data_IF_404934195086
#
_entry.id   IF_404934195086
#
_cell.length_a   1.000
_cell.length_b   1.000
_cell.length_c   1.000
_cell.angle_alpha   90.00
_cell.angle_beta   90.00
_cell.angle_gamma   90.00
#
_symmetry.space_group_name_H-M   'P 1'
#
loop_
_entity.id
_entity.type
_entity.pdbx_description
1 polymer ?
#
# COMPACT_ATOMS: atom_id res chain seq x y z
N UNK A 1 -13.86 5.88 -18.31
CA UNK A 1 -13.20 6.02 -17.07
C UNK A 1 -13.92 6.03 -15.42
N UNK A 2 -13.62 5.01 -15.01
CA UNK A 2 -15.02 4.99 -13.46
C UNK A 2 -14.50 6.60 -12.73
N UNK A 3 -14.92 7.30 -12.20
CA UNK A 3 -14.49 8.37 -11.21
C UNK A 3 -14.44 7.86 -9.83
N UNK A 4 -13.97 8.84 -9.04
CA UNK A 4 -14.21 8.27 -7.72
C UNK A 4 -15.37 8.77 -6.94
N UNK A 5 -16.60 9.73 -7.14
CA UNK A 5 -17.99 9.51 -6.54
C UNK A 5 -18.62 8.15 -7.44
N UNK A 6 -18.42 7.53 -8.66
CA UNK A 6 -18.86 6.07 -8.64
C UNK A 6 -18.31 4.97 -8.10
N UNK A 7 -17.55 4.92 -7.36
CA UNK A 7 -16.97 3.77 -6.72
C UNK A 7 -17.42 3.45 -5.34
N UNK A 8 -17.62 2.25 -4.92
CA UNK A 8 -17.88 1.39 -4.44
C UNK A 8 -16.92 1.44 -3.25
N UNK A 9 -16.66 2.28 -2.16
CA UNK A 9 -15.73 2.34 -1.24
C UNK A 9 -16.36 1.74 0.11
N UNK A 10 -15.57 1.03 0.46
CA UNK A 10 -16.15 0.02 2.49
C UNK A 10 -15.97 1.39 3.19
N UNK A 11 -17.09 1.25 4.07
CA UNK A 11 -17.40 2.20 4.70
C UNK A 11 -15.86 2.44 6.12
N UNK A 12 -15.55 1.06 6.43
CA UNK A 12 -14.37 1.35 7.36
C UNK A 12 -12.91 1.55 6.80
N UNK A 13 -13.23 1.87 5.40
CA UNK A 13 -12.10 2.56 4.44
C UNK A 13 -12.19 4.61 4.41
N UNK A 14 -13.43 5.06 4.52
CA UNK A 14 -13.92 5.94 4.54
C UNK A 14 -13.66 6.51 5.95
N UNK A 15 -13.27 5.70 6.90
CA UNK A 15 -13.16 6.46 8.32
C UNK A 15 -11.57 6.59 8.39
N UNK A 16 -10.92 6.07 7.76
CA UNK A 16 -9.52 6.06 7.43
C UNK A 16 -9.59 7.48 6.52
N UNK A 17 -10.28 7.23 5.52
CA UNK A 17 -9.92 8.96 4.47
C UNK A 17 -10.15 9.85 5.25
N UNK A 18 -11.36 10.04 5.78
CA UNK A 18 -11.90 11.64 5.72
C UNK A 18 -11.23 12.26 7.30
N UNK A 19 -11.23 13.32 7.42
CA UNK A 19 -11.15 14.06 7.99
C UNK A 19 -12.14 14.70 8.66
N UNK A 20 -11.77 15.15 10.41
CA UNK A 20 -12.55 15.57 11.02
C UNK A 20 -13.81 16.57 10.19
N UNK A 21 -13.45 17.56 9.58
CA UNK A 21 -13.73 18.32 8.41
C UNK A 21 -15.26 17.80 7.27
N UNK A 22 -14.74 16.96 7.28
CA UNK A 22 -15.24 16.28 6.36
C UNK A 22 -14.57 16.31 4.85
N UNK A 23 -13.65 16.96 4.92
CA UNK A 23 -12.64 16.73 3.72
C UNK A 23 -12.21 15.46 3.47
N UNK A 24 -11.42 14.80 2.64
CA UNK A 24 -10.61 13.76 2.51
C UNK A 24 -8.74 13.99 2.13
N UNK A 25 -8.11 13.03 3.04
CA UNK A 25 -6.82 13.11 3.49
C UNK A 25 -6.27 12.74 1.51
N UNK A 26 -4.90 12.62 1.38
CA UNK A 26 -4.55 12.62 0.62
C UNK A 26 -3.93 11.26 0.35
N UNK A 27 -4.67 10.09 -0.45
CA UNK A 27 -4.29 8.74 -0.40
C UNK A 27 -3.38 8.73 -1.35
N UNK A 28 -2.36 7.93 -0.83
CA UNK A 28 -1.53 7.48 -1.78
C UNK A 28 -1.11 5.73 -1.63
N UNK A 29 -1.26 4.95 -3.01
CA UNK A 29 -1.39 3.61 -3.28
C UNK A 29 0.18 2.85 -3.12
N UNK A 30 -0.20 2.48 -1.65
CA UNK A 30 1.45 2.10 -1.94
C UNK A 30 0.96 0.42 -2.48
N UNK A 31 1.92 -0.25 -3.28
CA UNK A 31 2.08 -1.45 -4.13
C UNK A 31 3.31 -1.58 -3.41
N UNK A 32 3.52 -3.06 -2.77
CA UNK A 32 4.63 -4.19 -2.88
C UNK A 32 4.44 -5.42 -3.41
N UNK A 33 5.89 -5.73 -4.20
CA UNK A 33 5.49 -6.53 -5.02
C UNK A 33 6.31 -7.86 -4.64
N UNK A 34 6.07 -8.81 -5.48
CA UNK A 34 7.11 -9.85 -5.48
C UNK A 34 8.58 -10.40 -5.54
N UNK A 35 8.38 -9.63 -6.76
CA UNK A 35 10.24 -9.26 -7.44
C UNK A 35 10.88 -8.79 -6.81
N UNK A 36 10.27 -8.05 -5.68
CA UNK A 36 11.15 -6.73 -4.80
C UNK A 36 11.24 -8.20 -3.48
N UNK A 37 10.51 -8.50 -3.37
CA UNK A 37 10.87 -9.50 -2.02
C UNK A 37 11.76 -10.51 -2.41
N UNK A 38 11.55 -11.25 -3.57
CA UNK A 38 12.32 -12.48 -3.61
C UNK A 38 13.23 -11.78 -4.29
N UNK A 39 14.22 -10.29 -4.68
CA UNK A 39 15.65 -10.31 -4.74
C UNK A 39 15.98 -9.59 -3.52
N UNK A 40 15.31 -8.91 -2.48
CA UNK A 40 15.71 -8.47 -1.56
C UNK A 40 15.69 -8.51 -0.23
N UNK A 41 14.54 -9.76 0.29
CA UNK A 41 14.78 -10.35 1.32
C UNK A 41 13.82 -9.68 2.49
N UNK A 42 14.71 -9.34 3.58
CA UNK A 42 14.38 -9.12 4.45
C UNK A 42 14.93 -7.87 4.40
N UNK A 43 15.47 -7.15 3.82
CA UNK A 43 15.57 -5.71 3.19
C UNK A 43 14.56 -4.94 3.09
N UNK A 44 13.83 -5.80 1.95
CA UNK A 44 12.40 -5.39 1.25
C UNK A 44 11.33 -5.19 2.46
N UNK A 45 11.21 -6.29 3.74
CA UNK A 45 10.54 -6.28 4.58
C UNK A 45 11.08 -4.79 5.95
N UNK A 46 12.37 -4.62 6.08
CA UNK A 46 12.49 -3.87 6.64
C UNK A 46 12.29 -2.57 6.11
N UNK A 47 12.12 -2.31 4.73
CA UNK A 47 11.72 -0.87 3.63
C UNK A 47 10.65 -0.68 4.15
N UNK A 48 9.18 -1.59 4.34
CA UNK A 48 8.18 -1.41 4.82
C UNK A 48 7.83 -1.24 5.76
N UNK A 49 8.42 -1.34 7.27
CA UNK A 49 8.55 -1.33 8.43
C UNK A 49 8.82 0.18 8.11
N UNK A 50 9.95 0.64 7.56
CA UNK A 50 10.22 1.72 7.97
C UNK A 50 9.14 3.02 6.74
N UNK A 51 8.84 2.91 5.99
CA UNK A 51 8.28 3.14 4.83
C UNK A 51 6.69 3.31 6.07
N UNK A 52 5.76 2.32 6.74
CA UNK A 52 4.67 2.71 7.23
C UNK A 52 4.66 3.73 8.71
N UNK A 53 6.15 3.52 8.90
CA UNK A 53 6.81 4.44 10.33
C UNK A 53 6.00 5.94 9.90
N UNK A 54 6.86 6.46 8.52
CA UNK A 54 7.08 7.02 7.86
C UNK A 54 5.49 7.82 7.26
N UNK A 55 4.44 7.38 7.17
CA UNK A 55 3.19 7.30 7.27
C UNK A 55 2.37 7.78 8.48
N UNK A 56 2.23 6.45 9.40
CA UNK A 56 1.77 6.99 10.45
C UNK A 56 2.00 8.27 10.75
N UNK A 57 3.27 8.66 11.17
CA UNK A 57 3.43 9.92 11.21
C UNK A 57 2.77 11.14 10.95
N UNK A 58 2.36 10.70 9.35
CA UNK A 58 1.94 11.91 8.75
C UNK A 58 0.30 11.44 8.74
N UNK A 59 -0.31 10.74 9.44
CA UNK A 59 -1.59 9.95 8.98
C UNK A 59 -2.91 10.90 9.25
N UNK A 60 -2.36 12.61 9.99
CA UNK A 60 -3.57 13.43 9.67
C UNK A 60 -3.88 14.39 8.70
N UNK A 61 -2.77 13.90 7.27
CA UNK A 61 -3.07 14.73 6.28
C UNK A 61 -2.95 13.76 5.12
N UNK A 62 -2.28 11.78 5.51
CA UNK A 62 -2.35 10.93 4.13
C UNK A 62 -2.77 10.18 4.77
N UNK A 63 -3.75 9.75 3.76
CA UNK A 63 -4.30 8.19 4.00
C UNK A 63 -3.45 7.15 2.98
N UNK A 64 -2.62 5.97 3.67
CA UNK A 64 -1.74 4.78 2.70
C UNK A 64 -3.26 3.90 2.34
N UNK A 65 -3.06 3.68 1.38
CA UNK A 65 -3.96 2.24 0.96
C UNK A 65 -2.54 1.42 0.64
N UNK A 66 -2.79 0.56 1.29
CA UNK A 66 -1.71 -0.43 1.09
C UNK A 66 -1.77 -1.82 0.48
N UNK A 67 -1.57 -1.90 -0.43
CA UNK A 67 -1.93 -3.06 -1.61
C UNK A 67 -0.84 -3.92 -1.81
N UNK A 68 -0.46 -5.40 -1.00
CA UNK A 68 0.08 -5.61 -1.72
C UNK A 68 0.10 -7.00 -2.67
N UNK A 69 0.91 -7.94 -3.18
CA UNK A 69 0.53 -8.58 -4.39
C UNK A 69 -0.48 -9.63 -3.34
N UNK A 70 -1.38 -10.35 -4.36
CA UNK A 70 -2.05 -10.99 -3.91
C UNK A 70 -1.67 -12.41 -3.25
N UNK A 71 -0.49 -12.85 -4.59
CA UNK A 71 0.38 -14.10 -3.58
C UNK A 71 1.41 -14.00 -2.47
N UNK A 72 1.74 -12.78 -2.44
CA UNK A 72 3.14 -12.40 -1.53
C UNK A 72 2.95 -13.33 -0.09
N UNK A 73 1.67 -13.96 0.33
CA UNK A 73 1.77 -14.44 1.34
C UNK A 73 2.21 -15.79 1.07
N UNK A 74 1.67 -16.44 0.16
CA UNK A 74 2.15 -17.98 -0.25
C UNK A 74 3.37 -18.04 -0.95
N UNK A 75 3.66 -17.45 -1.55
CA UNK A 75 4.99 -17.12 -1.83
C UNK A 75 6.40 -17.15 -0.78
N UNK A 76 6.04 -16.02 0.13
CA UNK A 76 6.85 -16.20 1.40
C UNK A 76 6.41 -17.44 2.14
N UNK A 77 5.71 -18.04 2.29
CA UNK A 77 5.36 -19.13 2.85
C UNK A 77 6.05 -20.07 2.37
N UNK A 78 6.01 -20.38 1.46
CA UNK A 78 6.85 -21.92 0.37
C UNK A 78 8.05 -21.48 -0.12
N UNK A 79 8.61 -20.35 -0.21
CA UNK A 79 10.41 -19.46 -0.81
C UNK A 79 11.00 -18.78 0.16
N UNK A 80 10.15 -18.05 1.39
CA UNK A 80 11.26 -17.55 2.42
C UNK A 80 10.09 -17.26 3.65
N UNK A 81 9.79 -18.62 4.33
CA UNK A 81 9.40 -18.59 5.63
C UNK A 81 9.93 -17.74 6.88
N UNK A 82 11.12 -17.55 6.86
CA UNK A 82 11.42 -16.28 7.87
C UNK A 82 11.20 -15.07 7.51
N UNK A 83 10.81 -14.75 6.42
CA UNK A 83 10.36 -13.13 6.07
C UNK A 83 8.77 -13.15 6.74
N UNK A 84 8.41 -14.36 6.29
CA UNK A 84 6.94 -14.34 6.76
C UNK A 84 6.36 -13.86 7.72
N UNK A 85 7.24 -14.25 8.71
CA UNK A 85 6.64 -13.64 10.22
C UNK A 85 6.71 -12.58 10.57
N UNK A 86 8.26 -12.30 10.19
CA UNK A 86 8.40 -10.57 10.12
C UNK A 86 7.29 -9.99 9.30
N UNK A 87 6.92 -9.87 8.46
CA UNK A 87 5.72 -9.67 7.38
C UNK A 87 4.46 -9.32 8.16
N UNK A 88 4.23 -10.68 8.72
CA UNK A 88 2.91 -10.72 9.53
C UNK A 88 2.38 -9.78 10.65
N UNK A 89 3.32 -9.79 11.19
CA UNK A 89 3.62 -9.04 12.18
C UNK A 89 3.43 -7.47 12.00
N UNK A 90 4.17 -6.97 11.14
CA UNK A 90 3.86 -5.86 10.41
C UNK A 90 2.42 -5.33 9.58
N UNK A 91 1.80 -6.48 9.03
CA UNK A 91 0.80 -6.46 8.56
C UNK A 91 -0.42 -6.26 9.82
N UNK A 92 -0.37 -7.54 10.48
CA UNK A 92 -1.32 -7.05 12.14
C UNK A 92 -1.30 -6.22 12.77
N UNK A 93 -0.47 -5.73 13.04
CA UNK A 93 0.18 -4.30 13.95
C UNK A 93 -0.57 -3.15 12.84
N UNK A 94 -0.69 -2.67 11.53
CA UNK A 94 -1.28 -2.08 10.55
C UNK A 94 -2.76 -2.07 10.35
N UNK A 95 -2.89 -3.29 10.31
CA UNK A 95 -4.24 -3.22 10.56
C UNK A 95 -5.34 -3.17 11.98
N UNK A 96 -4.45 -3.28 12.81
CA UNK A 96 -5.10 -3.58 14.62
C UNK A 96 -4.65 -2.15 14.64
N UNK A 97 -3.63 -0.64 14.28
CA UNK A 97 -3.67 0.78 14.50
C UNK A 97 -4.95 1.38 13.59
N UNK A 98 -5.36 0.58 12.50
CA UNK A 98 -6.50 1.39 12.05
C UNK A 98 -5.75 2.75 11.39
N UNK A 99 -5.01 3.17 11.41
CA UNK A 99 -4.71 4.33 10.71
C UNK A 99 -4.56 4.72 9.03
N UNK A 100 -4.73 3.12 8.52
CA UNK A 100 -4.20 3.24 7.17
C UNK A 100 -5.22 1.80 7.02
N UNK A 101 -5.21 1.55 5.35
CA UNK A 101 -6.26 0.54 4.45
C UNK A 101 -5.32 -0.25 4.20
N UNK A 102 -5.63 -1.82 4.39
CA UNK A 102 -4.87 -2.88 3.66
C UNK A 102 -6.13 -4.01 2.68
N UNK A 103 -5.75 -3.26 1.63
CA UNK A 103 -6.43 -4.11 0.70
C UNK A 103 -6.30 -5.01 0.05
N UNK A 104 -6.77 -6.32 0.50
CA UNK A 104 -6.57 -7.89 0.24
C UNK A 104 -7.39 -8.00 -1.27
N UNK A 105 -8.30 -7.06 -1.66
CA UNK A 105 -8.99 -7.37 -3.07
C UNK A 105 -8.85 -7.68 -4.15
N UNK A 106 -9.28 -8.09 -5.16
CA UNK A 106 -8.86 -8.05 -6.31
C UNK A 106 -9.11 -6.76 -7.22
N UNK A 107 -9.62 -6.04 -6.64
CA UNK A 107 -10.22 -4.48 -7.53
C UNK A 107 -8.96 -3.25 -7.16
N UNK A 108 -8.30 -3.71 -8.47
CA UNK A 108 -6.84 -3.22 -8.49
C UNK A 108 -7.19 -1.62 -9.44
N UNK A 109 -8.49 -1.33 -9.92
CA UNK A 109 -8.97 -0.50 -10.77
C UNK A 109 -9.52 1.04 -9.82
N UNK A 110 -10.21 0.24 -8.65
CA UNK A 110 -10.98 0.98 -7.39
C UNK A 110 -9.64 1.82 -6.65
N UNK A 111 -8.80 0.89 -6.41
CA UNK A 111 -7.42 1.93 -5.77
C UNK A 111 -6.68 2.48 -6.92
N UNK A 112 -6.25 2.22 -8.03
CA UNK A 112 -5.91 3.03 -8.70
C UNK A 112 -6.90 5.03 -9.09
N UNK A 113 -7.94 4.61 -8.96
CA UNK A 113 -8.99 5.69 -9.20
C UNK A 113 -9.27 6.26 -7.68
N UNK A 114 -9.37 5.84 -6.75
CA UNK A 114 -8.87 6.38 -5.70
C UNK A 114 -8.20 7.34 -5.20
N UNK A 115 -7.03 6.35 -5.26
CA UNK A 115 -5.45 7.04 -5.10
C UNK A 115 -5.00 8.66 -5.65
N UNK A 116 -4.14 9.21 -4.79
CA UNK A 116 -3.76 11.02 -5.58
C UNK A 116 -2.43 9.92 -6.20
N UNK A 117 -1.54 9.74 -5.24
CA UNK A 117 -0.20 9.44 -5.61
C UNK A 117 -0.13 8.11 -6.01
N UNK A 118 0.95 7.19 -6.49
CA UNK A 118 1.20 5.80 -6.30
C UNK A 118 3.08 5.95 -5.53
N UNK A 119 2.69 5.30 -4.57
CA UNK A 119 4.68 4.63 -3.93
C UNK A 119 4.40 3.62 -3.65
N UNK A 120 5.91 2.92 -4.39
CA UNK A 120 6.00 1.45 -3.97
C UNK A 120 6.90 0.58 -5.17
N UNK A 121 6.98 -0.18 -5.13
CA UNK A 121 7.47 -1.68 -5.82
C UNK A 121 7.18 -0.97 -7.36
N UNK A 122 8.29 -1.62 -8.55
CA UNK A 122 7.64 -1.38 -10.06
C UNK A 122 7.02 -2.65 -10.23
N UNK A 123 6.23 -2.63 -10.50
CA UNK A 123 5.28 -4.02 -11.15
C UNK A 123 4.53 -3.56 -12.53
N UNK A 124 3.60 -4.13 -12.82
CA UNK A 124 2.26 -4.03 -14.01
C UNK A 124 1.58 -3.01 -13.30
N UNK A 125 1.16 -3.11 -12.44
CA UNK A 125 0.01 -1.60 -11.51
C UNK A 125 0.65 -0.43 -11.89
N UNK A 126 2.14 -0.46 -12.02
CA UNK A 126 2.92 0.97 -12.54
C UNK A 126 2.54 1.23 -13.87
N UNK A 127 2.55 0.53 -14.47
CA UNK A 127 1.44 0.89 -16.12
C UNK A 127 -0.19 1.43 -16.18
N UNK A 128 -0.31 0.61 -15.53
CA UNK A 128 -1.78 0.94 -15.56
C UNK A 128 -2.04 1.90 -14.46
N UNK A 129 -1.11 2.40 -13.80
CA UNK A 129 -1.18 3.81 -12.95
C UNK A 129 -0.93 4.88 -13.89
N UNK A 130 0.14 4.72 -14.75
CA UNK A 130 0.67 5.73 -15.09
C UNK A 130 -0.55 6.44 -16.67
N UNK A 131 -1.51 5.46 -16.59
CA UNK A 131 -2.62 6.31 -17.59
C UNK A 131 -3.14 7.18 -16.55
N UNK A 132 -3.06 7.20 -15.62
CA UNK A 132 -3.72 8.65 -14.80
C UNK A 132 -3.26 9.88 -14.74
N UNK A 133 -1.86 9.47 -15.35
CA UNK A 133 -1.43 11.32 -15.07
C UNK A 133 -0.69 11.60 -14.04
N UNK A 134 -1.48 10.90 -12.86
CA UNK A 134 -1.02 11.08 -11.47
C UNK A 134 0.37 10.75 -10.54
N UNK A 135 0.93 11.46 -9.86
CA UNK A 135 2.46 11.04 -9.85
C UNK A 135 2.35 9.61 -9.08
N UNK A 136 3.82 9.10 -9.86
CA UNK A 136 4.40 7.92 -9.44
C UNK A 136 5.96 7.81 -8.67
N UNK A 137 5.97 7.13 -7.66
CA UNK A 137 7.00 7.16 -6.87
C UNK A 137 7.79 5.88 -7.33
N UNK A 138 8.46 5.00 -7.78
CA UNK A 138 9.29 4.15 -7.24
C UNK A 138 10.14 3.80 -6.22
N UNK A 139 10.21 3.25 -5.24
CA UNK A 139 10.43 2.76 -3.97
C UNK A 139 11.76 1.89 -4.10
N UNK A 140 13.22 2.65 -3.61
CA UNK A 140 14.25 1.82 -3.39
C UNK A 140 14.48 1.21 -2.31
N UNK A 141 14.55 -0.42 -2.71
CA UNK A 141 14.93 -1.16 -1.24
C UNK A 141 16.41 -1.13 -0.98
N UNK A 142 17.14 -0.74 -1.57
CA UNK A 142 18.78 -0.24 -0.60
C UNK A 142 18.50 1.28 -0.31
N UNK A 143 17.53 1.90 -0.32
CA UNK A 143 17.56 2.46 0.60
C UNK A 143 16.82 3.12 1.70
N UNK A 144 17.19 3.25 2.93
CA UNK A 144 16.12 2.99 4.47
C UNK A 144 16.00 4.98 4.93
N UNK A 145 15.41 5.35 4.73
CA UNK A 145 15.05 6.36 4.71
C UNK A 145 14.17 6.64 6.01
#
# INVERSE_FOLDING_TARGET
ATKKEELNIPQEWLHVIEKADGSWKKIILYNTGIAALLTHNEKWVGKIENVLKIFEENQDEIALLWRPHPLIESTMKSMRPEVLQKYMMLKQQYIAKGWGIYDETADVDRAVVLSDAYYGDGSSVVQLYRQTGKPIMIQNVEIMT
#
